data_IF_315951831523
#
_entry.id   IF_315951831523
#
_cell.length_a   1.000
_cell.length_b   1.000
_cell.length_c   1.000
_cell.angle_alpha   90.00
_cell.angle_beta   90.00
_cell.angle_gamma   90.00
#
_symmetry.space_group_name_H-M   'P 1'
#
loop_
_entity.id
_entity.type
_entity.pdbx_description
1 polymer ?
#
# COMPACT_ATOMS: atom_id res chain seq x y z
N UNK A 1 -7.11 -2.23 -11.72
CA UNK A 1 -5.44 -2.03 -12.07
C UNK A 1 -5.06 -1.74 -11.44
N UNK A 2 -3.81 -2.25 -10.11
CA UNK A 2 -3.44 -1.67 -9.40
C UNK A 2 -2.15 -0.63 -10.50
N UNK A 3 -1.52 0.43 -9.93
CA UNK A 3 -0.34 1.35 -10.56
C UNK A 3 0.80 0.63 -10.21
N UNK A 4 1.27 1.07 -11.18
CA UNK A 4 3.02 0.66 -11.17
C UNK A 4 3.88 0.73 -10.01
N UNK A 5 3.70 1.63 -8.86
CA UNK A 5 3.91 1.82 -8.07
C UNK A 5 3.16 1.04 -6.77
N UNK A 6 1.79 0.25 -6.82
CA UNK A 6 1.52 -0.23 -5.55
C UNK A 6 1.46 -1.81 -5.69
N UNK A 7 1.83 -2.49 -4.85
CA UNK A 7 2.30 -3.70 -5.03
C UNK A 7 1.14 -4.64 -3.68
N UNK A 8 0.88 -5.71 -4.58
CA UNK A 8 0.22 -6.06 -3.80
C UNK A 8 1.34 -7.51 -3.11
N UNK A 9 1.84 -7.65 -1.80
CA UNK A 9 2.63 -8.45 -1.20
C UNK A 9 2.11 -9.52 -0.87
N UNK A 10 0.94 -9.41 0.24
CA UNK A 10 0.12 -10.28 0.33
C UNK A 10 -1.30 -10.60 0.12
N UNK A 11 -2.02 -11.85 -0.48
CA UNK A 11 -3.15 -11.84 -0.52
C UNK A 11 -3.16 -12.91 0.84
N UNK A 12 -4.64 -12.53 1.63
CA UNK A 12 -5.28 -13.47 2.55
C UNK A 12 -4.96 -14.98 2.50
N UNK A 13 -3.83 -15.72 2.65
CA UNK A 13 -3.74 -16.97 2.33
C UNK A 13 -5.11 -18.04 3.00
N UNK A 14 -5.79 -18.83 2.13
CA UNK A 14 -6.51 -20.14 2.16
C UNK A 14 -7.30 -20.05 3.82
N UNK A 15 -8.11 -18.73 3.90
CA UNK A 15 -9.28 -19.00 4.87
C UNK A 15 -10.47 -19.66 4.44
N UNK A 16 -10.64 -20.86 4.41
CA UNK A 16 -12.22 -21.57 4.38
C UNK A 16 -12.83 -20.08 4.76
N UNK A 17 -13.70 -20.14 4.56
CA UNK A 17 -14.83 -18.74 5.25
C UNK A 17 -14.98 -18.65 6.29
N UNK A 18 -14.06 -17.12 6.74
CA UNK A 18 -14.53 -16.80 8.17
C UNK A 18 -15.49 -15.82 8.54
N UNK A 19 -15.94 -16.40 9.36
CA UNK A 19 -17.53 -16.19 9.23
C UNK A 19 -17.75 -14.68 10.44
N UNK A 20 -16.63 -13.70 9.71
CA UNK A 20 -16.65 -12.38 10.56
C UNK A 20 -15.31 -11.66 9.16
N UNK A 21 -15.84 -10.52 8.74
CA UNK A 21 -15.02 -9.33 7.97
C UNK A 21 -13.66 -9.47 7.52
N UNK A 22 -13.55 -9.57 6.28
CA UNK A 22 -11.97 -9.10 5.95
C UNK A 22 -11.15 -8.51 6.85
N UNK A 23 -9.70 -9.58 6.59
CA UNK A 23 -8.54 -8.43 7.62
C UNK A 23 -8.81 -7.20 7.26
N UNK A 24 -8.36 -5.83 8.06
CA UNK A 24 -7.93 -4.77 7.69
C UNK A 24 -6.44 -5.01 6.66
N UNK A 25 -6.77 -4.00 5.11
CA UNK A 25 -5.41 -3.89 4.70
C UNK A 25 -4.76 -3.28 5.45
N UNK A 26 -3.30 -3.66 4.83
CA UNK A 26 -2.03 -2.86 5.63
C UNK A 26 -1.82 -2.16 4.01
N UNK A 27 -1.03 -0.69 4.20
CA UNK A 27 -0.49 -0.17 2.99
C UNK A 27 0.41 0.29 4.01
N UNK A 28 2.05 -0.13 3.11
CA UNK A 28 3.10 -0.08 3.59
C UNK A 28 4.11 0.86 2.53
N UNK A 29 4.06 2.50 3.05
CA UNK A 29 4.90 4.00 2.41
C UNK A 29 6.34 3.37 2.23
N UNK A 30 7.01 3.38 1.23
CA UNK A 30 8.68 3.51 0.94
C UNK A 30 9.28 4.51 2.06
N UNK A 31 10.94 4.07 1.93
CA UNK A 31 11.03 4.69 3.13
C UNK A 31 11.91 5.92 2.11
N UNK A 32 13.00 6.79 2.66
CA UNK A 32 14.09 7.76 2.55
C UNK A 32 14.51 7.31 1.22
N UNK A 33 14.81 6.03 0.99
CA UNK A 33 15.25 4.95 -0.47
C UNK A 33 14.52 5.08 -1.52
N UNK A 34 12.80 5.16 -1.02
CA UNK A 34 12.15 5.36 -2.46
C UNK A 34 11.51 4.38 -3.07
N UNK A 35 11.99 3.04 -2.04
CA UNK A 35 11.87 1.54 -2.79
C UNK A 35 10.88 0.81 -1.86
N UNK A 36 10.41 -0.28 -2.39
CA UNK A 36 9.52 -1.31 -1.52
C UNK A 36 10.50 -2.48 -0.80
N UNK A 37 11.29 -2.67 -1.34
CA UNK A 37 11.87 -4.05 -1.38
C UNK A 37 12.65 -4.23 -0.14
N UNK A 38 12.79 -3.52 0.92
CA UNK A 38 12.70 -4.15 2.65
C UNK A 38 10.96 -4.90 2.74
N UNK A 39 10.05 -4.79 2.62
CA UNK A 39 8.99 -5.47 2.57
C UNK A 39 8.83 -6.72 2.05
N UNK A 40 9.33 -7.20 1.02
CA UNK A 40 9.48 -8.51 0.34
C UNK A 40 10.21 -9.89 1.42
N UNK A 41 11.13 -8.48 2.89
CA UNK A 41 11.06 -9.87 3.66
C UNK A 41 10.30 -9.80 5.11
N UNK A 42 9.14 -9.34 4.76
CA UNK A 42 8.08 -9.21 5.53
C UNK A 42 7.34 -11.03 5.74
N UNK A 43 8.02 -11.37 6.72
CA UNK A 43 6.51 -12.84 6.98
C UNK A 43 5.10 -12.67 6.63
N UNK A 44 4.27 -13.72 6.54
CA UNK A 44 3.22 -13.81 6.55
C UNK A 44 2.44 -12.62 7.54
N UNK A 45 1.59 -11.99 7.53
CA UNK A 45 0.60 -11.30 8.53
C UNK A 45 -0.73 -11.20 8.22
N UNK A 46 -1.34 -12.23 8.01
CA UNK A 46 -2.37 -12.75 7.95
C UNK A 46 -3.68 -11.55 7.51
N UNK A 47 -3.25 -11.14 6.26
CA UNK A 47 -4.14 -9.81 5.79
C UNK A 47 -3.54 -9.72 4.73
N UNK A 48 -4.04 -8.30 3.62
CA UNK A 48 -3.61 -8.01 2.91
C UNK A 48 -2.85 -7.07 3.13
N UNK A 49 -1.60 -6.91 2.25
CA UNK A 49 -0.85 -6.27 2.65
C UNK A 49 0.06 -5.64 1.34
N UNK A 50 -0.68 -4.30 0.92
CA UNK A 50 0.12 -3.61 0.02
C UNK A 50 1.56 -2.83 0.24
N UNK A 51 2.62 -2.49 -0.81
CA UNK A 51 3.23 -2.00 -0.35
C UNK A 51 3.17 -0.59 -1.83
N UNK A 52 3.54 0.39 -0.93
CA UNK A 52 3.38 1.85 -2.31
C UNK A 52 4.99 2.81 -2.02
N UNK A 53 5.42 2.66 -3.65
CA UNK A 53 7.00 2.58 -3.89
C UNK A 53 7.06 4.68 -4.15
N UNK A 54 7.55 5.04 -3.94
CA UNK A 54 7.80 6.47 -4.77
C UNK A 54 7.38 6.23 -6.49
N UNK A 55 6.00 6.92 -6.76
CA UNK A 55 5.70 6.99 -8.38
C UNK A 55 6.84 7.91 -8.87
N UNK A 56 8.05 9.24 -8.25
CA UNK A 56 8.90 9.85 -8.75
C UNK A 56 10.54 9.36 -8.53
N UNK A 57 10.35 7.99 -8.62
CA UNK A 57 11.89 7.38 -7.91
C UNK A 57 12.34 7.32 -9.42
N UNK A 58 11.94 7.27 -10.43
CA UNK A 58 12.87 7.43 -11.36
C UNK A 58 13.08 8.38 -11.73
N UNK A 59 11.46 9.47 -11.83
CA UNK A 59 12.15 10.44 -12.50
C UNK A 59 13.14 11.69 -11.70
N UNK A 60 13.12 11.06 -10.05
CA UNK A 60 13.75 12.40 -9.28
C UNK A 60 13.35 13.62 -8.66
N UNK A 61 12.32 13.93 -9.52
CA UNK A 61 11.45 14.95 -9.63
C UNK A 61 10.48 15.34 -8.20
N UNK A 62 11.39 16.31 -7.86
CA UNK A 62 10.44 16.94 -6.40
C UNK A 62 9.31 17.65 -6.45
N UNK A 63 8.96 16.78 -4.92
CA UNK A 63 7.25 17.33 -4.63
C UNK A 63 7.31 18.32 -4.63
N UNK A 64 6.94 19.89 -5.18
CA UNK A 64 6.46 21.01 -5.31
C UNK A 64 6.05 21.88 -4.32
N UNK A 65 5.01 20.20 -3.87
CA UNK A 65 4.00 21.03 -2.57
C UNK A 65 4.56 20.39 -1.41
N UNK A 66 5.54 19.80 -1.31
CA UNK A 66 6.63 18.96 -0.45
C UNK A 66 5.42 17.32 -0.02
N UNK A 67 5.36 16.96 1.28
CA UNK A 67 4.63 16.12 1.84
C UNK A 67 3.46 15.99 1.52
N UNK A 68 2.95 17.13 1.90
CA UNK A 68 1.24 17.33 1.73
C UNK A 68 1.51 16.78 -0.19
N UNK A 69 1.39 17.49 -0.60
CA UNK A 69 1.25 16.78 -2.57
C UNK A 69 1.73 15.31 -2.53
N UNK A 70 3.09 14.99 -2.30
CA UNK A 70 3.51 13.16 -1.62
C UNK A 70 2.24 12.28 -0.80
N UNK A 71 1.54 13.13 0.05
CA UNK A 71 0.62 11.89 0.73
C UNK A 71 -0.83 12.25 -0.38
N UNK A 72 -1.53 12.83 -0.89
CA UNK A 72 -2.53 12.40 -1.41
C UNK A 72 -2.21 12.32 -2.93
N UNK A 73 -0.70 11.92 -3.77
CA UNK A 73 -0.75 11.20 -4.10
C UNK A 73 -0.86 9.78 -4.11
N UNK A 74 -0.20 9.45 -2.64
CA UNK A 74 -0.75 7.96 -1.74
C UNK A 74 -2.00 7.90 -1.46
N UNK A 75 -2.65 8.68 -1.16
CA UNK A 75 -4.30 8.21 -0.53
C UNK A 75 -5.09 8.27 -1.52
N UNK A 76 -4.23 8.68 -3.19
CA UNK A 76 -5.04 8.11 -4.53
C UNK A 76 -4.51 6.77 -4.97
N UNK A 77 -3.76 6.53 -4.62
CA UNK A 77 -3.21 5.09 -4.53
C UNK A 77 -4.07 3.80 -3.70
N UNK A 78 -4.02 4.44 -2.27
CA UNK A 78 -4.69 3.33 -1.28
C UNK A 78 -5.99 3.50 -2.01
N UNK A 79 -6.70 4.92 -2.32
CA UNK A 79 -8.26 4.22 -2.59
C UNK A 79 -8.39 3.92 -4.20
N UNK A 80 -7.65 3.71 -4.78
CA UNK A 80 -7.71 2.36 -6.31
C UNK A 80 -6.98 1.38 -5.93
N UNK A 81 -6.65 1.32 -5.04
CA UNK A 81 -6.32 -0.50 -4.63
C UNK A 81 -7.46 -0.91 -3.42
N UNK A 82 -8.50 0.30 -3.42
CA UNK A 82 -9.55 -0.86 -2.32
C UNK A 82 -10.89 -1.22 -3.66
N UNK A 83 -11.27 -2.17 -3.50
CA UNK A 83 -12.32 -2.23 -3.93
C UNK A 83 -13.63 -1.05 -3.74
N UNK A 84 -14.31 -1.29 -5.41
CA UNK A 84 -15.14 -0.17 -5.05
C UNK A 84 -16.50 -0.03 -4.37
N UNK A 85 -16.53 0.67 -3.54
CA UNK A 85 -17.96 0.33 -1.98
C UNK A 85 -17.24 0.28 -1.13
N UNK A 86 -15.52 -0.62 -1.21
CA UNK A 86 -14.83 -0.15 -0.23
C UNK A 86 -14.11 0.80 0.81
N UNK A 87 -15.39 1.63 1.38
CA UNK A 87 -14.76 2.75 2.11
C UNK A 87 -14.81 1.76 3.59
N UNK A 88 -13.60 1.55 3.46
CA UNK A 88 -13.38 0.57 4.82
C UNK A 88 -12.49 1.07 5.71
N UNK A 89 -12.27 0.73 6.81
CA UNK A 89 -10.81 1.00 7.31
C UNK A 89 -9.51 0.30 7.05
N UNK A 90 -8.45 1.21 7.08
CA UNK A 90 -7.02 0.84 6.68
C UNK A 90 -6.25 1.26 7.74
N UNK A 91 -5.11 0.09 7.59
CA UNK A 91 -3.56 0.36 8.64
C UNK A 91 -2.78 0.69 7.59
N UNK A 92 -2.09 2.38 7.58
CA UNK A 92 -1.24 3.09 7.38
C UNK A 92 0.28 2.77 8.12
N UNK A 93 1.65 1.70 7.40
CA UNK A 93 2.50 1.78 8.36
C UNK A 93 3.78 2.21 7.38
N UNK A 94 4.88 2.31 7.92
CA UNK A 94 5.83 2.89 6.59
C UNK A 94 7.07 2.88 7.78
N UNK A 95 9.04 2.93 6.53
CA UNK A 95 9.61 3.16 8.24
C UNK A 95 10.42 4.53 7.10
#
# INVERSE_FOLDING_TARGET
>A
MLDDNTFLLQEPEGLGPRPNSPAVPLFLIHDGGGTVFQYFSLGDLDRPVYAIGNPRFESGEPWSGGIPEMARAYADLVHAALPPGGGGQVILGGV
#
